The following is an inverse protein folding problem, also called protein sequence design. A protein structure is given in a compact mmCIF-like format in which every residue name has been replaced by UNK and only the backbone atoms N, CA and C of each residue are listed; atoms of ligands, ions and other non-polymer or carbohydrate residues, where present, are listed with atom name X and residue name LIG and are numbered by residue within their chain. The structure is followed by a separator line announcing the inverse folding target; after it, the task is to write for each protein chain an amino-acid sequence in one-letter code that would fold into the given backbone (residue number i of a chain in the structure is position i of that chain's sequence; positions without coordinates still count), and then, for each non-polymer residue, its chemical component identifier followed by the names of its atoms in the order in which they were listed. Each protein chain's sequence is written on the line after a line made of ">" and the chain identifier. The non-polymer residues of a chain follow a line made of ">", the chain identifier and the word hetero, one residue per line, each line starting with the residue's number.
data_IF_837357647465
#
_entry.id   IF_837357647465
#
_cell.length_a   1.000
_cell.length_b   1.000
_cell.length_c   1.000
_cell.angle_alpha   90.00
_cell.angle_beta   90.00
_cell.angle_gamma   90.00
#
_symmetry.space_group_name_H-M   'P 1'
#
loop_
_entity.id
_entity.type
_entity.pdbx_description
1 polymer ?
#
# COMPACT_ATOMS: atom_id res chain seq x y z
N UNK A 1 11.52 -13.86 -43.71
CA UNK A 1 10.63 -13.01 -42.94
C UNK A 1 9.19 -12.48 -43.82
N UNK A 2 8.44 -12.64 -43.34
CA UNK A 2 7.24 -12.55 -43.93
C UNK A 2 6.45 -10.77 -43.76
N UNK A 3 6.19 -9.90 -44.60
CA UNK A 3 5.61 -8.78 -44.42
C UNK A 3 4.32 -8.70 -44.45
N UNK A 4 3.55 -8.86 -43.50
CA UNK A 4 2.19 -8.68 -44.27
C UNK A 4 1.78 -7.27 -44.08
N UNK A 5 1.20 -6.80 -45.07
CA UNK A 5 0.14 -5.35 -45.98
C UNK A 5 -1.12 -6.12 -45.95
N UNK A 6 -2.05 -5.16 -45.68
CA UNK A 6 -3.28 -5.04 -45.82
C UNK A 6 -4.15 -5.06 -46.86
N UNK A 7 -3.31 -5.15 -47.60
CA UNK A 7 -3.78 -5.65 -49.43
C UNK A 7 -3.08 -6.45 -49.97
N UNK A 8 -3.93 -7.53 -50.05
CA UNK A 8 -2.87 -9.01 -50.48
C UNK A 8 -2.68 -9.03 -51.83
N UNK A 9 -1.45 -8.61 -52.14
CA UNK A 9 -0.41 -9.02 -53.20
C UNK A 9 1.26 -8.94 -52.80
N UNK A 10 1.05 -10.10 -52.43
CA UNK A 10 2.51 -10.78 -52.88
C UNK A 10 4.18 -9.62 -52.76
N UNK A 11 4.95 -10.66 -51.93
CA UNK A 11 6.28 -10.47 -51.96
C UNK A 11 6.56 -11.89 -52.56
N UNK A 12 7.78 -12.66 -53.02
CA UNK A 12 7.56 -14.01 -53.64
C UNK A 12 9.34 -14.08 -53.74
N UNK A 13 10.09 -12.76 -53.56
CA UNK A 13 11.73 -13.46 -53.31
C UNK A 13 12.77 -12.50 -52.65
N UNK A 14 13.45 -13.07 -51.56
CA UNK A 14 14.71 -12.35 -50.91
C UNK A 14 15.96 -13.58 -51.26
N UNK A 15 16.74 -12.17 -51.57
CA UNK A 15 18.10 -12.78 -51.68
C UNK A 15 19.00 -12.17 -51.14
N UNK A 16 19.82 -12.96 -50.37
CA UNK A 16 20.88 -12.39 -49.23
C UNK A 16 22.67 -12.22 -50.42
N UNK A 17 22.72 -11.48 -50.35
CA UNK A 17 24.38 -11.05 -50.89
C UNK A 17 25.25 -10.98 -49.46
N UNK A 18 25.78 -11.58 -49.07
CA UNK A 18 26.93 -11.19 -47.67
C UNK A 18 28.73 -11.26 -48.34
N UNK A 19 28.94 -10.21 -48.29
CA UNK A 19 30.44 -10.03 -48.23
C UNK A 19 31.06 -9.54 -46.67
N UNK A 20 32.38 -10.35 -46.42
CA UNK A 20 32.73 -10.34 -45.06
C UNK A 20 33.26 -8.85 -44.90
N UNK A 21 33.14 -7.93 -43.58
CA UNK A 21 33.50 -6.84 -43.16
C UNK A 21 32.52 -5.93 -43.42
N UNK A 22 31.68 -6.00 -42.61
CA UNK A 22 30.47 -4.28 -41.85
C UNK A 22 28.91 -4.67 -42.47
N UNK A 23 28.29 -4.96 -41.21
CA UNK A 23 27.02 -5.39 -41.62
C UNK A 23 25.56 -4.37 -42.19
N UNK A 24 26.36 -4.08 -43.76
CA UNK A 24 25.41 -3.23 -44.14
C UNK A 24 24.26 -4.87 -45.30
N UNK A 25 22.98 -4.63 -44.44
CA UNK A 25 21.70 -5.36 -45.38
C UNK A 25 21.72 -4.87 -46.27
N UNK A 26 21.37 -5.51 -47.59
CA UNK A 26 20.58 -4.59 -48.76
C UNK A 26 19.81 -5.80 -49.05
N UNK A 27 18.13 -5.58 -48.84
CA UNK A 27 17.14 -5.92 -49.09
C UNK A 27 16.06 -5.09 -50.66
N UNK A 28 16.32 -6.36 -51.66
CA UNK A 28 15.68 -5.69 -52.92
C UNK A 28 13.80 -6.45 -52.85
N UNK A 29 13.44 -5.57 -52.54
CA UNK A 29 11.59 -5.96 -52.98
C UNK A 29 11.55 -5.72 -54.27
N UNK A 30 10.85 -6.72 -54.57
CA UNK A 30 9.87 -6.33 -56.36
C UNK A 30 8.38 -6.19 -55.97
N UNK A 31 8.18 -4.90 -55.85
CA UNK A 31 6.88 -4.85 -55.53
C UNK A 31 6.07 -4.30 -56.94
N UNK A 32 5.10 -5.22 -57.07
CA UNK A 32 4.13 -5.39 -58.46
C UNK A 32 3.16 -3.96 -58.54
N UNK A 33 3.54 -2.41 -58.72
CA UNK A 33 2.34 -1.79 -59.65
C UNK A 33 2.59 -2.07 -60.73
N UNK A 34 1.56 -1.80 -61.17
CA UNK A 34 0.88 -2.09 -62.69
C UNK A 34 1.34 -1.18 -63.57
N UNK A 35 2.94 -0.05 -63.22
CA UNK A 35 3.47 0.81 -63.51
C UNK A 35 5.01 0.40 -63.57
N UNK A 36 5.67 -1.37 -63.48
CA UNK A 36 6.95 -1.73 -63.55
C UNK A 36 7.99 -1.08 -63.08
N UNK A 37 7.24 -0.11 -61.77
CA UNK A 37 8.90 0.41 -60.82
C UNK A 37 9.25 -0.71 -59.80
N UNK A 38 10.90 -0.56 -59.36
CA UNK A 38 11.92 -1.45 -58.97
C UNK A 38 12.16 -0.33 -57.82
N UNK A 39 11.96 -0.91 -57.10
CA UNK A 39 12.64 -0.22 -55.19
C UNK A 39 13.66 -0.74 -54.42
N UNK A 40 15.03 0.24 -54.33
CA UNK A 40 16.17 -0.85 -53.42
C UNK A 40 15.94 -0.18 -52.36
N UNK A 41 15.68 -1.01 -51.06
CA UNK A 41 15.76 0.00 -49.55
C UNK A 41 17.18 0.29 -49.15
N UNK A 42 17.69 0.76 -49.05
CA UNK A 42 18.81 1.36 -47.97
C UNK A 42 18.42 1.63 -46.12
N UNK A 43 19.21 0.65 -45.71
CA UNK A 43 18.80 0.38 -44.53
C UNK A 43 19.71 1.43 -43.17
N UNK A 44 20.52 2.56 -43.76
CA UNK A 44 21.00 3.42 -43.23
C UNK A 44 20.52 4.43 -42.59
N UNK A 45 19.16 4.94 -43.78
CA UNK A 45 18.61 6.34 -43.52
C UNK A 45 17.15 5.91 -44.02
N UNK A 46 16.00 5.75 -43.37
CA UNK A 46 15.10 5.30 -43.47
C UNK A 46 14.16 5.79 -44.98
N UNK A 47 14.86 5.85 -46.07
CA UNK A 47 14.14 6.62 -47.20
C UNK A 47 14.64 5.39 -48.54
N UNK A 48 13.79 5.10 -48.87
CA UNK A 48 13.39 4.57 -50.17
C UNK A 48 13.32 5.19 -51.40
N UNK A 49 14.40 4.93 -51.93
CA UNK A 49 14.66 5.27 -53.46
C UNK A 49 13.95 3.99 -54.79
N UNK A 50 13.13 4.71 -55.60
CA UNK A 50 12.07 4.03 -56.52
C UNK A 50 12.60 5.14 -57.60
N UNK A 51 13.24 3.90 -58.85
CA UNK A 51 13.53 4.39 -60.15
C UNK A 51 12.12 3.73 -61.42
N UNK A 52 11.68 4.08 -62.00
CA UNK A 52 10.85 4.03 -62.85
C UNK A 52 11.49 3.89 -64.45
N UNK A 53 11.70 2.43 -64.67
CA UNK A 53 12.23 2.33 -66.01
C UNK A 53 11.96 3.18 -67.45
N UNK A 54 10.81 3.60 -67.54
CA UNK A 54 9.95 4.45 -68.00
C UNK A 54 10.90 6.17 -68.28
N UNK A 55 11.44 6.46 -67.30
CA UNK A 55 11.57 7.93 -66.57
C UNK A 55 13.03 7.84 -65.60
N UNK A 56 14.35 7.37 -66.20
CA UNK A 56 15.22 7.42 -65.59
C UNK A 56 15.83 8.47 -64.76
N UNK A 57 15.36 9.67 -64.89
CA UNK A 57 15.70 10.91 -63.93
C UNK A 57 14.67 11.29 -63.25
N UNK A 58 13.55 10.74 -62.93
CA UNK A 58 12.57 11.39 -61.81
C UNK A 58 12.53 10.18 -60.72
N UNK A 59 12.75 10.72 -59.55
CA UNK A 59 13.24 10.07 -57.99
C UNK A 59 12.27 10.76 -57.27
N UNK A 60 11.15 9.67 -56.75
CA UNK A 60 10.41 9.81 -56.31
C UNK A 60 10.41 9.43 -55.05
N UNK A 61 10.22 10.00 -53.67
CA UNK A 61 10.28 9.94 -52.30
C UNK A 61 8.73 9.91 -51.84
N UNK A 62 8.87 8.37 -51.78
CA UNK A 62 7.38 8.01 -50.94
C UNK A 62 8.36 7.85 -49.15
N UNK A 63 7.38 8.54 -48.77
CA UNK A 63 7.72 8.51 -47.33
C UNK A 63 6.64 7.30 -46.55
N UNK A 64 7.10 6.42 -46.51
CA UNK A 64 6.19 5.02 -46.05
C UNK A 64 6.68 4.68 -44.87
N UNK A 65 6.00 4.95 -43.84
CA UNK A 65 6.39 4.84 -42.46
C UNK A 65 6.13 3.22 -42.07
N UNK A 66 7.29 2.35 -42.20
CA UNK A 66 7.62 0.69 -42.32
C UNK A 66 7.81 0.75 -40.99
N UNK A 67 6.33 -0.16 -40.19
CA UNK A 67 6.66 -0.53 -39.07
C UNK A 67 7.28 -1.76 -38.83
N UNK A 68 8.88 -2.24 -38.54
CA UNK A 68 9.83 -3.04 -38.77
C UNK A 68 9.45 -3.74 -37.53
N UNK A 69 8.57 -5.61 -37.39
CA UNK A 69 8.42 -6.18 -36.52
C UNK A 69 9.91 -6.56 -36.94
N UNK A 70 10.75 -6.50 -36.03
CA UNK A 70 12.04 -7.79 -36.04
C UNK A 70 11.41 -8.58 -35.07
N UNK A 71 11.77 -9.36 -35.52
CA UNK A 71 11.34 -10.99 -34.72
C UNK A 71 12.52 -11.20 -34.23
N UNK A 72 13.44 -11.37 -33.51
CA UNK A 72 14.72 -11.53 -33.21
C UNK A 72 14.78 -13.14 -32.75
N UNK A 73 13.73 -13.67 -33.28
CA UNK A 73 13.82 -15.15 -33.00
C UNK A 73 13.53 -15.96 -31.52
N UNK A 74 12.50 -16.91 -31.61
CA UNK A 74 12.55 -17.47 -30.05
C UNK A 74 13.57 -17.80 -29.09
N UNK A 75 13.66 -16.99 -27.92
CA UNK A 75 14.59 -17.05 -26.78
C UNK A 75 14.22 -18.06 -25.84
N UNK A 76 13.11 -18.83 -25.97
CA UNK A 76 12.59 -19.54 -25.50
C UNK A 76 13.81 -21.25 -25.85
N UNK A 77 15.24 -21.43 -25.05
CA UNK A 77 15.64 -22.27 -25.21
C UNK A 77 15.48 -23.65 -24.40
N UNK A 78 15.37 -24.87 -25.01
CA UNK A 78 14.99 -26.10 -23.64
C UNK A 78 15.39 -25.88 -22.55
N UNK A 79 14.28 -26.79 -22.09
CA UNK A 79 14.37 -26.24 -20.55
C UNK A 79 14.84 -25.00 -20.00
N UNK A 80 14.57 -23.70 -20.35
CA UNK A 80 15.18 -22.57 -19.92
C UNK A 80 13.96 -22.41 -18.60
N UNK A 81 12.86 -22.90 -18.62
CA UNK A 81 11.92 -22.72 -17.42
C UNK A 81 11.85 -24.46 -16.54
N UNK A 82 13.12 -24.69 -15.89
CA UNK A 82 12.55 -25.88 -15.25
C UNK A 82 10.71 -26.49 -14.93
N UNK A 83 10.76 -25.55 -14.07
CA UNK A 83 9.52 -25.64 -13.37
C UNK A 83 7.96 -24.66 -13.83
N UNK A 84 8.11 -24.54 -15.43
CA UNK A 84 6.80 -23.44 -15.86
C UNK A 84 7.28 -23.41 -17.59
N UNK A 85 6.00 -22.33 -17.89
CA UNK A 85 6.18 -22.49 -19.37
C UNK A 85 7.44 -20.85 -19.37
N UNK A 86 8.25 -21.00 -20.06
CA UNK A 86 8.48 -20.22 -21.08
C UNK A 86 8.13 -19.45 -22.08
N UNK A 87 8.00 -18.01 -21.81
CA UNK A 87 7.47 -16.89 -22.64
C UNK A 87 8.05 -16.16 -23.50
N UNK A 88 8.67 -16.28 -24.86
CA UNK A 88 9.29 -15.47 -25.13
C UNK A 88 8.74 -13.82 -25.49
N UNK A 89 10.21 -13.06 -25.24
CA UNK A 89 10.30 -11.95 -25.22
C UNK A 89 11.44 -11.16 -26.10
N UNK A 90 11.34 -9.80 -26.97
CA UNK A 90 12.33 -8.88 -27.59
C UNK A 90 13.49 -9.31 -26.76
N UNK A 91 14.77 -9.64 -27.07
CA UNK A 91 15.98 -10.07 -26.89
C UNK A 91 16.36 -11.28 -25.62
N UNK A 92 14.88 -11.73 -24.79
CA UNK A 92 14.40 -11.85 -23.82
C UNK A 92 13.48 -13.18 -23.19
N UNK A 93 13.97 -13.73 -22.35
CA UNK A 93 12.20 -14.72 -21.95
C UNK A 93 11.90 -14.48 -20.82
N UNK A 94 10.85 -14.41 -20.34
CA UNK A 94 9.87 -15.13 -18.65
C UNK A 94 9.98 -16.04 -18.59
N UNK A 95 9.76 -17.09 -17.55
CA UNK A 95 9.40 -18.17 -17.04
C UNK A 95 8.03 -17.27 -16.35
N UNK A 96 6.73 -17.72 -16.77
CA UNK A 96 5.98 -18.47 -16.16
C UNK A 96 5.81 -19.34 -15.37
N UNK A 97 5.98 -19.34 -14.22
CA UNK A 97 6.54 -20.49 -12.94
C UNK A 97 5.22 -21.52 -12.72
N UNK A 98 5.80 -22.68 -12.65
CA UNK A 98 3.86 -23.40 -12.03
C UNK A 98 4.17 -23.08 -10.44
N UNK A 99 2.97 -23.13 -10.24
CA UNK A 99 2.65 -23.01 -8.35
C UNK A 99 3.56 -23.67 -7.61
N UNK A 100 4.30 -23.01 -7.01
CA UNK A 100 5.28 -23.28 -5.68
C UNK A 100 6.69 -23.54 -6.33
N UNK A 101 6.93 -22.75 -7.73
CA UNK A 101 7.94 -22.23 -8.16
C UNK A 101 8.23 -20.65 -8.24
N UNK A 102 9.78 -20.29 -8.35
CA UNK A 102 10.00 -19.03 -8.52
C UNK A 102 11.38 -18.71 -8.89
N UNK A 103 11.69 -17.67 -9.39
CA UNK A 103 12.85 -17.34 -9.91
C UNK A 103 12.90 -17.52 -11.29
N UNK A 104 13.60 -16.56 -11.97
CA UNK A 104 14.83 -16.20 -13.81
C UNK A 104 14.25 -17.85 -14.36
N UNK A 105 14.41 -18.97 -13.71
CA UNK A 105 14.61 -20.20 -14.73
C UNK A 105 13.14 -21.30 -13.53
N UNK A 106 12.56 -20.36 -12.77
CA UNK A 106 11.85 -21.65 -12.00
C UNK A 106 12.31 -22.58 -10.88
N UNK A 107 13.55 -22.61 -10.71
CA UNK A 107 14.41 -23.64 -9.67
C UNK A 107 14.08 -23.02 -8.29
N UNK A 108 13.62 -21.74 -7.63
CA UNK A 108 13.83 -21.53 -5.84
C UNK A 108 12.41 -22.07 -6.14
N UNK A 109 12.03 -22.74 -4.93
CA UNK A 109 10.83 -23.43 -4.15
C UNK A 109 10.41 -22.65 -3.33
N UNK A 110 9.71 -21.56 -3.50
CA UNK A 110 8.44 -21.14 -3.27
C UNK A 110 7.81 -21.26 -1.72
N UNK A 111 7.59 -20.74 -0.89
CA UNK A 111 6.33 -20.97 0.35
C UNK A 111 5.09 -21.63 -0.49
N UNK A 112 4.82 -22.62 -0.14
CA UNK A 112 3.68 -23.13 -0.75
C UNK A 112 2.57 -22.69 -0.58
N UNK A 113 2.17 -22.08 1.16
CA UNK A 113 1.24 -21.75 1.94
C UNK A 113 1.18 -20.27 1.94
N UNK A 114 0.32 -19.37 2.76
CA UNK A 114 0.34 -18.06 3.14
C UNK A 114 0.47 -18.27 4.90
N UNK A 115 0.76 -19.51 5.52
CA UNK A 115 1.15 -19.52 6.70
C UNK A 115 2.54 -18.85 6.96
N UNK A 116 3.62 -19.40 5.89
CA UNK A 116 4.82 -18.49 6.46
C UNK A 116 5.43 -17.90 5.64
N UNK A 117 5.89 -16.43 6.47
CA UNK A 117 6.06 -15.20 6.18
C UNK A 117 4.79 -14.26 4.55
N UNK A 118 3.58 -14.58 5.44
CA UNK A 118 2.54 -14.23 4.60
C UNK A 118 2.89 -15.13 2.90
N UNK A 119 3.24 -16.32 2.84
CA UNK A 119 3.51 -16.33 2.01
C UNK A 119 4.78 -15.86 0.41
N UNK A 120 5.48 -14.27 1.29
CA UNK A 120 6.23 -13.47 0.60
C UNK A 120 5.14 -12.46 -0.18
N UNK A 121 3.84 -12.41 0.16
CA UNK A 121 2.98 -11.37 -0.32
C UNK A 121 3.24 -10.09 0.62
N UNK A 122 3.28 -8.68 -0.39
CA UNK A 122 3.26 -7.70 0.06
C UNK A 122 1.84 -7.10 1.48
N UNK A 123 0.64 -7.60 0.52
CA UNK A 123 -0.39 -7.48 1.29
C UNK A 123 -1.02 -8.94 1.50
N UNK A 124 -2.15 -9.11 0.63
CA UNK A 124 -3.15 -10.36 1.14
C UNK A 124 -2.32 -11.22 0.35
N UNK A 125 -2.04 -12.88 1.07
CA UNK A 125 -1.89 -14.01 0.32
C UNK A 125 -3.38 -14.69 0.50
N UNK A 126 -3.15 -15.74 -0.68
CA UNK A 126 -4.63 -16.52 -0.78
C UNK A 126 -4.04 -17.51 -1.25
N UNK A 127 -4.55 -18.90 -0.63
CA UNK A 127 -4.48 -20.23 -1.19
C UNK A 127 -5.09 -20.44 -1.82
N UNK A 128 -4.50 -21.43 -3.21
CA UNK A 128 -5.60 -22.05 -4.09
C UNK A 128 -6.47 -22.72 -3.54
N UNK A 129 -7.73 -23.26 -3.81
CA UNK A 129 -8.57 -24.58 -3.24
C UNK A 129 -8.28 -25.86 -3.72
N UNK A 130 -7.31 -26.21 -4.71
CA UNK A 130 -6.15 -27.11 -5.07
C UNK A 130 -5.77 -27.64 -4.44
N UNK A 131 -4.95 -26.64 -3.25
CA UNK A 131 -3.85 -26.40 -2.66
C UNK A 131 -2.54 -27.05 -2.93
N UNK A 132 -2.38 -26.27 -4.41
CA UNK A 132 -1.26 -26.60 -5.37
C UNK A 132 -0.35 -25.18 -5.32
N UNK A 133 -0.72 -24.04 -4.45
CA UNK A 133 -0.03 -23.08 -4.05
C UNK A 133 -0.16 -21.95 -3.93
N UNK A 134 0.20 -21.02 -3.79
CA UNK A 134 -0.52 -19.22 -3.26
C UNK A 134 -0.88 -18.56 -4.17
N UNK A 135 -1.11 -17.28 -4.24
CA UNK A 135 -1.30 -16.03 -5.43
C UNK A 135 -1.40 -14.90 -4.76
N UNK A 136 -0.97 -13.69 -4.81
CA UNK A 136 -1.08 -12.41 -3.71
C UNK A 136 -2.01 -11.63 -4.48
N UNK A 137 -2.58 -10.92 -3.61
CA UNK A 137 -3.29 -9.51 -3.87
C UNK A 137 -3.13 -8.51 -3.23
N UNK A 138 -3.49 -7.25 -3.84
CA UNK A 138 -3.06 -5.89 -2.98
C UNK A 138 -4.45 -5.47 -2.59
N UNK A 139 -4.19 -4.49 -2.07
CA UNK A 139 -5.58 -3.72 -1.26
C UNK A 139 -5.86 -2.78 -1.86
N UNK A 140 -7.12 -1.89 -1.76
CA UNK A 140 -7.21 -0.76 -2.62
C UNK A 140 -6.47 -0.11 -3.10
N UNK A 141 -6.03 1.11 -3.79
CA UNK A 141 -5.36 1.76 -3.99
C UNK A 141 -3.62 1.55 -4.91
N UNK A 142 -3.46 0.19 -4.57
CA UNK A 142 -2.17 -0.60 -5.01
C UNK A 142 -2.26 -1.34 -6.40
N UNK A 143 -1.70 -1.64 -6.96
CA UNK A 143 -1.56 -2.75 -7.95
C UNK A 143 -0.27 -3.89 -7.61
N UNK A 144 -0.62 -4.61 -8.08
CA UNK A 144 -0.03 -5.99 -8.10
C UNK A 144 1.38 -5.85 -9.28
N UNK A 145 2.70 -5.97 -8.88
CA UNK A 145 3.99 -5.86 -9.62
C UNK A 145 4.20 -7.34 -10.32
N UNK A 146 5.17 -6.85 -11.02
CA UNK A 146 5.31 -7.89 -12.02
C UNK A 146 5.83 -9.48 -11.45
N UNK A 147 6.63 -9.52 -10.28
CA UNK A 147 6.79 -10.08 -9.44
C UNK A 147 5.91 -11.16 -8.93
N UNK A 148 4.49 -10.47 -8.64
CA UNK A 148 3.52 -11.33 -8.22
C UNK A 148 3.27 -11.39 -6.96
N UNK A 149 4.21 -10.54 -6.18
CA UNK A 149 4.20 -10.49 -4.81
C UNK A 149 4.42 -8.96 -3.89
N UNK A 150 4.65 -8.22 -4.82
CA UNK A 150 5.07 -6.31 -4.28
C UNK A 150 3.92 -5.57 -4.97
N UNK A 151 3.15 -4.58 -3.70
CA UNK A 151 2.48 -4.03 -3.94
C UNK A 151 2.70 -2.91 -4.06
N UNK A 152 2.58 -2.38 -5.51
CA UNK A 152 3.30 -0.59 -5.21
C UNK A 152 2.04 0.19 -5.36
N UNK A 153 2.21 1.48 -5.24
CA UNK A 153 1.29 2.33 -4.79
C UNK A 153 0.94 2.95 -6.68
N UNK A 154 -0.42 3.16 -6.75
CA UNK A 154 -1.38 3.08 -8.00
C UNK A 154 -1.02 4.66 -7.90
N UNK A 155 -0.62 5.39 -7.02
CA UNK A 155 -0.45 6.93 -7.41
C UNK A 155 -0.01 7.39 -5.73
N UNK A 156 0.56 8.90 -5.40
CA UNK A 156 1.00 9.08 -4.50
C UNK A 156 0.02 9.44 -3.04
N UNK A 157 -1.00 9.30 -3.27
CA UNK A 157 -2.26 9.26 -2.11
C UNK A 157 -2.64 8.06 -1.95
N UNK A 158 -2.26 6.43 -2.44
CA UNK A 158 -2.53 5.24 -1.83
C UNK A 158 -2.66 5.66 -0.37
N UNK A 159 -3.18 4.84 0.60
CA UNK A 159 -3.29 4.71 1.44
C UNK A 159 -2.05 4.16 2.36
N UNK A 160 -1.66 4.43 3.91
CA UNK A 160 -0.27 4.30 4.55
C UNK A 160 0.61 4.75 3.79
N UNK A 161 1.06 5.61 3.51
CA UNK A 161 2.18 5.97 2.65
C UNK A 161 2.63 7.58 3.32
N UNK A 162 3.80 7.76 4.25
CA UNK A 162 4.54 8.56 4.64
C UNK A 162 5.11 9.27 3.44
N UNK A 163 4.77 10.86 2.77
CA UNK A 163 5.32 11.26 1.94
C UNK A 163 6.36 12.27 2.24
N UNK A 164 6.68 12.60 3.11
CA UNK A 164 8.27 13.40 3.85
C UNK A 164 9.18 12.59 3.67
N UNK A 165 10.62 13.28 3.47
CA UNK A 165 11.50 12.44 2.61
C UNK A 165 11.73 11.08 3.52
N UNK A 166 12.69 9.91 2.66
CA UNK A 166 11.86 8.67 2.81
C UNK A 166 13.11 8.10 3.78
N UNK A 167 13.97 9.03 4.31
CA UNK A 167 15.08 8.95 5.50
C UNK A 167 14.52 8.16 6.96
N UNK A 168 13.24 8.01 6.98
CA UNK A 168 13.44 8.54 8.64
C UNK A 168 12.41 7.34 9.48
N UNK A 169 12.04 6.51 9.05
CA UNK A 169 11.01 5.67 9.85
C UNK A 169 10.99 4.07 9.62
N UNK A 170 12.33 3.30 10.51
CA UNK A 170 12.17 2.04 10.51
C UNK A 170 11.63 1.89 11.79
N UNK A 171 10.61 0.94 12.72
CA UNK A 171 10.84 0.95 13.64
C UNK A 171 11.99 0.23 14.09
N UNK A 172 13.05 0.89 15.43
CA UNK A 172 14.11 0.37 15.33
C UNK A 172 13.95 -0.71 16.99
N UNK A 173 14.47 -2.01 16.57
CA UNK A 173 14.02 -2.99 17.66
C UNK A 173 14.99 -1.90 19.05
N UNK A 174 14.06 -2.34 20.02
CA UNK A 174 14.29 -1.75 21.39
C UNK A 174 15.98 -2.09 21.83
N UNK A 175 16.57 -1.68 21.27
CA UNK A 175 18.32 -1.48 22.19
C UNK A 175 17.93 -0.63 22.89
N UNK A 176 17.62 -0.97 24.30
CA UNK A 176 17.98 0.33 25.61
C UNK A 176 16.43 0.81 25.56
N UNK A 177 16.41 1.05 26.61
CA UNK A 177 15.21 1.40 27.82
C UNK A 177 15.22 3.22 27.46
N UNK A 178 14.63 3.68 26.68
CA UNK A 178 13.98 5.00 26.59
C UNK A 178 12.43 5.37 26.75
N UNK A 179 12.32 6.07 27.41
CA UNK A 179 10.50 5.74 28.04
C UNK A 179 10.11 7.16 27.32
N UNK A 180 8.70 6.86 26.92
CA UNK A 180 7.89 8.63 26.36
C UNK A 180 6.64 8.37 25.68
N UNK A 181 5.64 7.83 26.28
CA UNK A 181 4.29 9.00 25.88
C UNK A 181 3.87 9.50 27.29
N UNK A 182 3.42 8.80 28.34
CA UNK A 182 4.23 8.63 28.96
C UNK A 182 5.19 7.95 28.82
N UNK A 183 6.54 9.57 28.60
CA UNK A 183 7.40 9.23 27.73
C UNK A 183 7.63 8.92 26.08
N UNK A 184 6.78 9.74 25.69
CA UNK A 184 6.61 9.75 23.80
C UNK A 184 7.99 10.71 23.66
N UNK A 185 8.18 10.43 22.04
CA UNK A 185 9.53 11.10 21.31
C UNK A 185 8.36 11.99 20.86
N UNK A 186 9.10 13.12 20.41
CA UNK A 186 7.85 14.62 19.75
C UNK A 186 8.49 13.75 18.43
N UNK A 187 7.74 13.53 17.38
CA UNK A 187 7.01 13.24 16.17
C UNK A 187 7.51 14.23 15.32
N UNK A 188 7.50 14.18 13.85
CA UNK A 188 8.34 14.85 13.00
C UNK A 188 6.53 15.38 12.07
N UNK A 189 6.19 16.45 11.75
CA UNK A 189 5.66 17.05 11.13
C UNK A 189 5.12 16.42 9.62
N UNK A 190 4.18 15.10 9.95
CA UNK A 190 3.89 14.86 8.52
C UNK A 190 4.23 13.26 8.56
N UNK A 191 4.59 12.67 9.62
CA UNK A 191 5.44 11.23 10.05
C UNK A 191 3.81 10.56 10.24
N UNK A 192 2.74 11.01 10.89
CA UNK A 192 1.77 10.39 10.73
C UNK A 192 0.68 10.85 10.02
N UNK A 193 0.41 11.18 8.44
CA UNK A 193 -0.45 12.06 7.93
C UNK A 193 -1.81 11.50 8.34
N UNK A 194 -2.32 10.44 8.62
CA UNK A 194 -3.58 9.92 8.87
C UNK A 194 -4.35 10.17 10.37
N UNK A 195 -3.32 11.06 11.17
CA UNK A 195 -3.81 11.50 12.12
C UNK A 195 -5.04 12.41 12.34
N UNK A 196 -6.02 12.08 13.05
CA UNK A 196 -7.23 13.23 13.30
C UNK A 196 -7.14 13.70 14.60
N UNK A 197 -8.18 14.94 14.46
CA UNK A 197 -8.28 15.59 15.90
C UNK A 197 -9.74 15.37 15.98
N UNK A 198 -10.33 14.94 16.67
CA UNK A 198 -11.42 15.24 17.15
C UNK A 198 -11.89 16.38 17.93
N UNK A 199 -12.78 17.67 17.47
CA UNK A 199 -13.43 18.65 17.83
C UNK A 199 -14.74 18.82 18.26
N UNK A 200 -14.83 18.86 19.66
CA UNK A 200 -16.30 18.97 19.95
C UNK A 200 -17.25 20.26 19.32
N UNK A 201 -18.43 20.65 19.80
CA UNK A 201 -19.13 21.72 19.36
C UNK A 201 -18.68 23.13 19.92
N UNK A 202 -17.58 23.35 20.87
CA UNK A 202 -16.79 24.64 20.96
C UNK A 202 -15.55 24.76 20.19
N UNK A 203 -15.43 23.78 19.31
CA UNK A 203 -13.98 23.68 18.79
C UNK A 203 -12.88 23.09 19.50
N UNK A 204 -13.00 22.62 20.60
CA UNK A 204 -12.05 22.11 21.56
C UNK A 204 -11.81 20.74 21.41
N UNK A 205 -10.26 19.94 21.65
CA UNK A 205 -9.94 19.07 21.73
C UNK A 205 -10.78 17.87 22.19
N UNK A 206 -10.94 16.93 21.85
CA UNK A 206 -11.72 16.01 22.61
C UNK A 206 -11.27 14.92 22.73
N UNK A 207 -10.97 13.91 21.26
CA UNK A 207 -10.32 12.52 20.93
C UNK A 207 -9.24 13.00 19.74
N UNK A 208 -8.72 11.23 19.57
CA UNK A 208 -7.80 11.68 18.47
C UNK A 208 -9.04 10.48 17.24
N UNK A 209 -8.50 10.61 16.23
CA UNK A 209 -9.11 9.48 15.00
C UNK A 209 -8.29 9.36 14.40
N UNK A 210 -8.42 8.59 13.10
CA UNK A 210 -7.92 8.18 11.98
C UNK A 210 -8.26 8.24 10.67
N UNK A 211 -8.11 8.83 9.55
CA UNK A 211 -8.48 8.90 8.00
C UNK A 211 -8.13 8.18 7.51
N UNK A 212 -9.24 7.52 7.15
CA UNK A 212 -9.75 5.82 6.33
C UNK A 212 -9.42 6.26 5.03
N UNK A 213 -10.19 7.28 4.03
CA UNK A 213 -10.36 7.64 2.79
C UNK A 213 -10.72 9.13 2.91
N UNK A 214 -10.91 9.80 2.02
CA UNK A 214 -11.71 10.71 1.91
C UNK A 214 -12.71 11.66 2.42
N UNK A 215 -13.16 10.97 2.97
CA UNK A 215 -15.01 10.66 3.84
C UNK A 215 -14.52 10.47 5.11
N UNK A 216 -14.31 9.59 5.41
CA UNK A 216 -14.47 8.78 6.23
C UNK A 216 -12.72 8.72 7.64
N UNK A 217 -13.61 8.63 8.66
CA UNK A 217 -12.55 8.99 10.00
C UNK A 217 -12.98 7.84 10.87
N UNK A 218 -12.47 6.88 11.31
CA UNK A 218 -11.94 5.83 12.60
C UNK A 218 -12.10 6.45 13.76
N UNK A 219 -12.77 6.49 15.29
CA UNK A 219 -12.25 6.81 16.40
C UNK A 219 -12.82 5.66 17.15
N UNK A 220 -12.65 6.15 18.37
CA UNK A 220 -13.42 5.41 19.54
C UNK A 220 -14.41 5.80 19.73
N UNK A 221 -15.87 4.89 19.81
CA UNK A 221 -17.46 5.33 20.15
C UNK A 221 -17.61 5.55 21.69
N UNK A 222 -16.73 5.57 22.71
CA UNK A 222 -16.37 6.33 24.13
C UNK A 222 -16.43 7.72 23.60
N UNK A 223 -15.95 7.91 22.73
CA UNK A 223 -15.57 9.47 22.34
C UNK A 223 -16.87 10.16 22.36
N UNK A 224 -17.83 9.45 21.88
CA UNK A 224 -18.90 9.98 21.27
C UNK A 224 -20.20 9.95 22.10
N UNK A 225 -19.60 9.57 23.50
CA UNK A 225 -20.99 9.76 24.70
C UNK A 225 -21.00 11.10 24.99
N UNK A 226 -22.45 11.64 24.83
CA UNK A 226 -22.98 12.99 25.47
C UNK A 226 -22.69 13.79 24.53
N UNK A 227 -22.18 13.66 23.37
CA UNK A 227 -21.54 14.70 22.49
C UNK A 227 -22.66 14.45 21.34
N UNK A 228 -23.16 15.01 20.28
CA UNK A 228 -23.87 15.40 19.02
C UNK A 228 -23.51 15.42 17.99
N UNK A 229 -22.18 16.74 18.01
CA UNK A 229 -21.48 17.56 16.92
C UNK A 229 -20.30 17.58 17.30
N UNK A 230 -19.48 17.34 16.30
CA UNK A 230 -17.87 16.93 15.74
C UNK A 230 -17.66 18.05 14.72
N UNK A 231 -16.12 18.22 14.88
CA UNK A 231 -15.74 18.66 13.67
C UNK A 231 -14.38 17.58 13.60
N UNK A 232 -13.80 17.49 12.38
CA UNK A 232 -12.03 16.62 12.28
C UNK A 232 -11.27 17.79 11.74
N UNK A 233 -10.44 17.70 12.37
CA UNK A 233 -9.10 18.92 12.34
C UNK A 233 -8.02 17.44 11.13
N UNK A 234 -7.57 17.42 10.30
CA UNK A 234 -6.66 17.12 9.57
C UNK A 234 -5.23 17.94 9.26
N UNK A 235 -3.87 17.28 9.08
CA UNK A 235 -2.82 17.78 8.94
C UNK A 235 -2.65 18.83 9.89
N UNK A 236 -3.03 18.43 11.16
CA UNK A 236 -2.20 18.76 12.75
C UNK A 236 -1.04 18.23 12.80
N UNK A 237 -0.32 18.99 13.69
CA UNK A 237 1.32 18.61 14.45
C UNK A 237 0.81 19.34 15.43
N UNK A 238 1.29 21.08 15.40
CA UNK A 238 1.14 21.62 16.72
C UNK A 238 -0.33 22.20 17.00
N UNK A 239 -0.79 21.36 17.77
CA UNK A 239 -2.30 22.04 18.36
C UNK A 239 -2.61 23.35 18.50
N UNK A 240 -1.50 24.47 18.85
CA UNK A 240 -2.14 25.69 19.07
C UNK A 240 -1.05 26.73 17.92
N UNK A 241 -0.79 26.08 17.19
CA UNK A 241 -0.05 26.89 16.23
C UNK A 241 -0.78 26.81 14.89
N UNK A 242 -1.39 27.62 13.97
CA UNK A 242 -1.38 26.84 12.46
C UNK A 242 -0.49 26.73 12.03
N UNK A 243 -0.30 25.90 10.81
CA UNK A 243 1.09 25.57 10.26
C UNK A 243 0.55 25.58 8.90
N UNK A 244 -0.62 25.50 8.51
CA UNK A 244 -0.94 25.60 6.78
C UNK A 244 -1.47 24.46 6.43
N UNK A 245 -1.10 23.33 6.92
CA UNK A 245 -1.19 22.08 6.17
C UNK A 245 -2.84 21.49 6.88
N UNK A 246 -3.32 21.83 8.31
CA UNK A 246 -4.79 22.10 8.64
C UNK A 246 -5.86 22.12 8.07
N UNK A 247 -6.47 21.21 7.49
CA UNK A 247 -7.93 21.15 7.37
C UNK A 247 -9.22 21.02 8.61
N UNK A 248 -10.21 21.55 8.52
CA UNK A 248 -11.06 21.38 9.39
C UNK A 248 -12.42 20.81 8.64
N UNK A 249 -13.42 19.80 8.92
CA UNK A 249 -14.27 19.81 8.34
C UNK A 249 -15.23 19.26 9.17
N UNK A 250 -16.35 19.84 9.03
CA UNK A 250 -17.83 18.94 9.99
C UNK A 250 -18.20 17.64 9.98
N UNK A 251 -18.59 16.87 11.06
CA UNK A 251 -19.17 15.67 10.86
C UNK A 251 -20.66 15.99 10.69
N UNK A 252 -20.90 15.31 9.17
CA UNK A 252 -22.27 15.33 9.09
C UNK A 252 -23.29 14.02 9.48
N UNK A 253 -22.32 12.75 9.62
CA UNK A 253 -23.12 11.67 10.36
C UNK A 253 -21.83 10.80 11.06
N UNK A 254 -23.09 10.37 12.39
CA UNK A 254 -22.06 9.95 13.06
C UNK A 254 -22.87 8.18 13.57
N UNK A 255 -21.49 7.35 13.46
CA UNK A 255 -21.89 5.87 13.44
C UNK A 255 -21.31 4.79 14.41
N UNK A 256 -21.59 5.22 15.47
CA UNK A 256 -21.14 4.06 16.43
C UNK A 256 -21.46 3.04 16.41
N UNK A 257 -20.56 1.71 16.62
CA UNK A 257 -20.97 0.52 16.52
C UNK A 257 -22.03 -0.12 16.96
N UNK A 258 -22.93 -0.55 16.32
CA UNK A 258 -23.91 -1.09 16.90
C UNK A 258 -24.29 -1.88 18.38
N UNK A 259 -23.29 -2.83 18.37
CA UNK A 259 -23.07 -3.72 19.63
C UNK A 259 -21.67 -2.78 20.67
N UNK A 260 -21.50 -1.61 20.52
CA UNK A 260 -20.63 -0.94 21.55
C UNK A 260 -21.77 -1.26 22.82
N UNK A 261 -20.70 -1.14 23.97
CA UNK A 261 -21.09 -1.19 25.35
C UNK A 261 -20.41 -0.39 26.54
N UNK A 262 -21.01 0.84 26.67
CA UNK A 262 -19.97 1.67 27.32
C UNK A 262 -19.58 1.30 28.60
N UNK A 263 -20.36 -0.10 29.60
CA UNK A 263 -20.31 -0.71 30.69
C UNK A 263 -18.77 -1.42 30.86
N UNK A 264 -18.50 -2.20 29.72
CA UNK A 264 -17.30 -3.10 29.16
C UNK A 264 -16.70 -2.41 27.70
N UNK A 265 -16.87 -1.86 27.67
CA UNK A 265 -15.98 -0.81 26.61
C UNK A 265 -16.11 -1.53 25.64
N UNK A 266 -17.10 -2.93 25.02
CA UNK A 266 -16.51 -3.78 24.24
C UNK A 266 -17.03 -3.13 22.99
N UNK A 267 -16.34 -3.68 21.57
CA UNK A 267 -17.10 -2.80 20.44
C UNK A 267 -17.00 -1.44 20.46
N UNK A 268 -15.99 -0.31 21.01
CA UNK A 268 -14.88 0.45 20.77
C UNK A 268 -14.61 1.26 20.41
N UNK A 269 -15.33 1.43 18.93
CA UNK A 269 -15.38 1.95 17.16
C UNK A 269 -16.41 2.50 17.01
N UNK A 270 -15.97 3.72 16.22
CA UNK A 270 -17.25 4.44 15.51
C UNK A 270 -16.59 5.24 14.70
N UNK A 271 -17.40 5.29 13.45
CA UNK A 271 -17.15 5.50 11.84
C UNK A 271 -17.65 6.98 11.44
N UNK A 272 -17.05 8.30 11.61
CA UNK A 272 -17.80 9.68 11.23
C UNK A 272 -17.11 9.88 9.42
N UNK A 273 -18.40 10.17 9.19
CA UNK A 273 -18.57 11.07 7.31
C UNK A 273 -18.27 12.30 7.78
N UNK A 274 -17.68 13.16 6.63
CA UNK A 274 -17.00 14.41 6.58
C UNK A 274 -17.99 15.14 5.85
N UNK A 275 -18.44 15.87 5.83
CA UNK A 275 -19.24 17.21 5.03
C UNK A 275 -18.80 16.87 3.66
N UNK A 276 -17.68 17.22 3.28
CA UNK A 276 -17.22 17.00 2.14
C UNK A 276 -15.53 16.12 1.95
N UNK A 277 -15.14 15.47 0.95
CA UNK A 277 -14.05 14.73 0.94
C UNK A 277 -12.94 15.77 1.33
N UNK A 278 -11.87 15.02 1.65
CA UNK A 278 -10.72 16.13 1.53
C UNK A 278 -9.89 15.64 1.12
N UNK A 279 -8.70 16.93 0.54
CA UNK A 279 -7.98 16.69 -0.59
C UNK A 279 -6.84 16.29 0.00
N UNK A 280 -6.11 14.46 -0.42
CA UNK A 280 -5.52 14.32 0.25
C UNK A 280 -3.80 14.94 -0.20
N UNK A 281 -2.76 15.81 0.69
CA UNK A 281 -1.66 16.21 1.08
C UNK A 281 -0.19 15.60 1.35
N UNK A 282 0.50 16.14 1.45
CA UNK A 282 1.97 15.15 2.11
C UNK A 282 1.61 15.23 4.03
N UNK A 283 0.74 16.06 4.31
CA UNK A 283 0.09 16.06 6.03
C UNK A 283 -0.87 15.03 6.17
N UNK A 284 -1.78 15.06 4.69
CA UNK A 284 -3.01 14.04 4.69
C UNK A 284 -2.82 13.34 3.99
N UNK A 285 -3.14 12.05 4.87
CA UNK A 285 -3.03 10.44 3.83
C UNK A 285 -3.49 9.86 4.92
N UNK A 286 -4.82 8.94 4.17
CA UNK A 286 -5.66 7.96 5.07
C UNK A 286 -4.23 6.64 5.51
N UNK A 287 -5.04 5.47 6.15
CA UNK A 287 -4.43 4.80 7.06
C UNK A 287 -4.69 4.00 6.00
N UNK A 288 -3.99 2.62 5.40
CA UNK A 288 -4.68 1.42 4.89
C UNK A 288 -5.35 0.14 6.56
N UNK A 289 -6.03 0.07 5.81
CA UNK A 289 -6.73 -1.31 6.65
C UNK A 289 -6.53 -2.58 6.20
N UNK A 290 -5.66 -3.26 6.81
CA UNK A 290 -5.34 -5.06 7.03
C UNK A 290 -6.43 -5.65 6.33
N UNK A 291 -6.82 -6.32 5.79
CA UNK A 291 -7.70 -7.78 5.52
C UNK A 291 -7.50 -8.30 7.19
N UNK A 292 -8.65 -9.09 7.20
CA UNK A 292 -8.46 -10.32 8.84
C UNK A 292 -7.43 -10.70 8.57
N UNK A 293 -7.10 -11.51 7.37
CA UNK A 293 -6.56 -12.89 7.11
C UNK A 293 -4.85 -12.34 7.54
N UNK A 294 -4.44 -10.71 6.66
CA UNK A 294 -3.48 -10.44 6.92
C UNK A 294 -2.63 -10.15 8.05
N UNK A 295 -3.66 -9.48 8.80
CA UNK A 295 -3.60 -8.95 10.43
C UNK A 295 -3.68 -10.17 11.48
N UNK A 296 -4.11 -11.67 11.28
CA UNK A 296 -4.22 -12.55 12.01
C UNK A 296 -2.97 -13.09 11.94
N UNK A 297 -2.41 -13.33 10.78
CA UNK A 297 -0.90 -14.22 10.20
C UNK A 297 0.05 -13.32 10.19
N UNK A 298 -0.16 -11.94 10.37
CA UNK A 298 0.88 -11.54 10.45
C UNK A 298 1.44 -9.79 11.30
N UNK A 299 0.08 -9.43 11.29
CA UNK A 299 0.52 -7.77 11.93
C UNK A 299 -0.19 -7.88 13.56
N UNK A 300 -0.68 -9.15 13.69
CA UNK A 300 -1.18 -8.99 15.36
C UNK A 300 -0.16 -10.13 16.24
N UNK A 301 1.08 -10.77 15.52
CA UNK A 301 1.93 -11.51 15.98
C UNK A 301 2.87 -11.12 17.25
N UNK A 302 2.61 -11.56 18.33
CA UNK A 302 2.74 -11.42 19.90
C UNK A 302 4.44 -10.32 19.72
N UNK A 303 5.08 -9.91 20.12
CA UNK A 303 6.62 -8.88 19.59
C UNK A 303 6.38 -7.76 18.53
N UNK A 304 5.61 -7.68 17.45
CA UNK A 304 5.34 -7.00 16.03
C UNK A 304 5.15 -5.33 17.01
N UNK A 305 6.16 -4.87 16.56
CA UNK A 305 6.46 -3.51 16.49
C UNK A 305 5.25 -2.26 16.03
N UNK A 306 4.73 -1.71 17.02
CA UNK A 306 3.68 -0.94 16.51
C UNK A 306 4.06 0.98 17.11
N UNK A 307 3.34 1.72 16.11
CA UNK A 307 3.53 3.21 16.64
C UNK A 307 1.84 3.63 17.04
N UNK A 308 2.30 4.08 18.17
CA UNK A 308 0.76 5.19 18.58
C UNK A 308 1.43 6.24 18.81
N UNK A 309 0.09 7.32 18.25
CA UNK A 309 0.59 8.25 18.39
C UNK A 309 -0.54 9.25 18.74
N UNK A 310 -0.56 10.85 19.23
CA UNK A 310 -2.09 11.60 19.76
C UNK A 310 -1.07 12.56 20.41
N UNK A 311 -1.99 13.10 21.00
CA UNK A 311 -1.19 14.88 21.86
C UNK A 311 -1.75 14.39 23.28
N UNK A 312 -1.81 12.98 23.92
CA UNK A 312 -2.13 12.80 25.28
C UNK A 312 -1.82 13.65 26.32
N UNK A 313 -2.00 13.69 27.68
CA UNK A 313 -0.98 13.84 28.48
C UNK A 313 0.15 13.28 28.61
N UNK A 314 1.51 13.26 29.20
CA UNK A 314 2.46 12.97 29.37
C UNK A 314 2.50 12.22 30.86
N UNK A 315 1.59 12.41 31.79
CA UNK A 315 1.74 11.79 33.13
C UNK A 315 0.08 11.96 33.15
N UNK A 316 -0.20 10.81 34.27
CA UNK A 316 -1.75 11.07 34.85
C UNK A 316 -1.77 11.79 35.32
N UNK A 317 -3.37 12.98 35.87
CA UNK A 317 -3.15 13.92 36.44
C UNK A 317 -2.37 15.20 36.32
N UNK A 318 -2.08 15.49 34.89
CA UNK A 318 -0.84 16.49 34.28
C UNK A 318 -1.85 17.40 33.99
N UNK A 319 -1.84 18.71 34.00
CA UNK A 319 -2.02 19.74 32.26
C UNK A 319 -1.23 20.42 32.26
N UNK A 320 -0.90 20.67 31.29
CA UNK A 320 -2.02 20.49 29.63
C UNK A 320 -1.41 19.33 29.06
N UNK A 321 -2.57 18.82 27.85
CA UNK A 321 -2.11 18.09 27.12
C UNK A 321 -1.13 18.44 26.08
N UNK A 322 -0.43 17.49 25.80
CA UNK A 322 1.01 18.14 24.94
C UNK A 322 0.58 19.10 23.38
N UNK A 323 1.18 19.97 22.65
CA UNK A 323 0.81 21.12 22.07
C UNK A 323 1.87 20.42 20.57
N UNK A 324 2.53 19.41 20.51
CA UNK A 324 3.58 18.49 19.67
C UNK A 324 2.80 16.83 19.56
N UNK A 325 2.25 16.50 18.25
CA UNK A 325 2.16 15.08 18.07
C UNK A 325 3.26 14.65 18.83
N UNK A 326 2.95 13.66 19.61
CA UNK A 326 3.86 12.56 20.16
C UNK A 326 3.99 10.86 19.48
N UNK A 327 4.70 10.41 19.41
CA UNK A 327 4.79 8.93 18.77
C UNK A 327 5.08 7.91 20.53
N UNK A 328 4.87 6.78 20.22
CA UNK A 328 5.36 5.87 20.73
C UNK A 328 5.59 4.77 20.16
N UNK A 329 6.50 3.30 20.37
CA UNK A 329 6.84 2.66 20.18
C UNK A 329 6.81 1.61 20.89
N UNK A 330 5.43 0.54 20.88
CA UNK A 330 4.77 -0.30 21.63
C UNK A 330 4.87 -2.05 21.02
N UNK A 331 5.35 -3.17 21.39
CA UNK A 331 5.28 -4.16 20.69
C UNK A 331 3.83 -4.50 21.51
N UNK A 332 2.97 -5.68 20.28
CA UNK A 332 2.11 -5.99 20.68
C UNK A 332 2.14 -7.45 21.30
N UNK A 333 1.47 -7.32 22.73
CA UNK A 333 1.43 -8.67 23.79
C UNK A 333 0.23 -9.46 23.38
N UNK A 334 0.72 -11.20 23.75
CA UNK A 334 -0.45 -11.83 23.26
C UNK A 334 -1.32 -11.93 24.69
N UNK A 335 -2.77 -12.04 23.96
CA UNK A 335 -3.70 -12.24 24.43
C UNK A 335 -3.51 -12.51 25.76
N UNK A 336 -3.78 -13.63 25.99
CA UNK A 336 -3.65 -14.63 27.26
C UNK A 336 -2.50 -13.88 28.39
N UNK A 337 -1.20 -13.16 27.65
CA UNK A 337 -0.27 -13.00 28.66
C UNK A 337 -1.03 -11.54 29.28
N UNK A 338 -1.73 -10.66 28.18
CA UNK A 338 -2.26 -9.20 28.44
C UNK A 338 -3.50 -9.58 29.86
N UNK A 339 -4.09 -10.89 29.69
CA UNK A 339 -5.58 -11.02 30.35
C UNK A 339 -4.66 -11.25 31.88
N UNK A 340 -3.33 -11.56 32.03
CA UNK A 340 -3.02 -12.04 33.13
C UNK A 340 -2.70 -10.64 33.99
N UNK A 341 -2.05 -9.45 33.62
CA UNK A 341 -2.15 -8.50 34.17
C UNK A 341 -3.21 -7.18 34.39
N UNK A 342 -4.49 -7.54 33.45
CA UNK A 342 -5.34 -6.64 33.29
C UNK A 342 -6.61 -7.57 34.16
N UNK A 343 -7.34 -6.43 35.24
CA UNK A 343 -8.19 -6.48 36.18
C UNK A 343 -9.57 -6.67 35.54
N UNK A 344 -9.62 -6.29 34.27
CA UNK A 344 -11.18 -5.75 33.81
C UNK A 344 -10.94 -6.93 32.77
N UNK A 345 -11.58 -7.68 32.38
CA UNK A 345 -12.28 -8.69 31.16
C UNK A 345 -11.79 -8.29 29.76
N UNK A 346 -10.90 -9.01 29.33
CA UNK A 346 -10.34 -8.87 27.68
C UNK A 346 -11.45 -9.53 27.21
N UNK A 347 -12.02 -8.87 25.90
CA UNK A 347 -12.75 -9.73 24.96
C UNK A 347 -11.61 -9.94 23.79
N UNK A 348 -12.40 -10.91 22.76
CA UNK A 348 -11.52 -11.06 21.21
C UNK A 348 -11.46 -9.90 20.34
N UNK A 349 -12.14 -8.66 20.65
CA UNK A 349 -12.41 -7.65 20.43
C UNK A 349 -10.92 -6.41 20.61
N UNK A 350 -10.00 -6.84 21.30
CA UNK A 350 -8.90 -6.00 21.59
C UNK A 350 -7.48 -6.68 21.43
N UNK A 351 -6.74 -5.70 21.29
CA UNK A 351 -5.13 -6.01 21.35
C UNK A 351 -4.63 -5.07 22.52
N UNK A 352 -3.71 -6.14 23.28
CA UNK A 352 -2.48 -5.23 23.66
C UNK A 352 -1.70 -4.92 23.24
N UNK A 353 -0.76 -3.75 24.21
CA UNK A 353 0.48 -3.55 23.77
C UNK A 353 1.20 -2.91 24.69
N UNK A 354 2.28 -2.70 25.00
CA UNK A 354 3.52 -2.05 25.85
C UNK A 354 3.97 -3.12 26.12
N UNK A 355 5.27 -2.96 27.25
CA UNK A 355 5.93 -4.10 28.23
C UNK A 355 5.83 -3.70 29.67
N UNK A 356 5.69 -4.78 30.03
CA UNK A 356 5.34 -4.79 31.85
C UNK A 356 7.24 -4.84 32.14
N UNK A 357 7.34 -3.75 33.10
CA UNK A 357 8.47 -2.48 33.84
C UNK A 357 8.52 -1.10 33.09
N UNK A 358 7.57 -0.93 32.13
CA UNK A 358 7.81 0.27 31.59
C UNK A 358 6.51 1.22 31.34
N UNK A 359 7.00 2.40 31.89
CA UNK A 359 6.12 3.41 31.77
C UNK A 359 5.62 3.91 30.49
N UNK A 360 5.96 3.61 29.33
CA UNK A 360 5.54 3.50 28.18
C UNK A 360 4.51 3.47 27.85
N UNK A 361 3.22 4.34 27.75
CA UNK A 361 1.92 3.94 27.12
C UNK A 361 1.21 4.96 26.54
N UNK A 362 0.28 4.67 26.12
CA UNK A 362 -1.21 5.69 25.85
C UNK A 362 -1.84 6.19 26.91
N UNK A 363 -2.49 7.72 26.91
CA UNK A 363 -2.79 8.22 27.86
C UNK A 363 -4.31 9.10 27.50
N UNK A 364 -4.70 9.54 28.49
CA UNK A 364 -5.78 10.52 28.19
C UNK A 364 -5.44 11.21 27.34
N UNK A 365 -6.58 11.73 26.33
CA UNK A 365 -6.57 12.29 25.32
C UNK A 365 -6.36 12.16 23.99
N UNK A 366 -5.09 10.35 24.00
CA UNK A 366 -4.88 9.81 23.06
C UNK A 366 -6.06 8.71 22.34
N UNK A 367 -7.04 8.44 23.12
CA UNK A 367 -8.78 7.80 22.91
C UNK A 367 -9.29 7.87 21.46
N UNK A 368 -9.23 6.92 20.64
CA UNK A 368 -9.25 7.20 19.27
C UNK A 368 -8.55 7.25 18.56
N UNK A 369 -7.56 7.61 18.88
CA UNK A 369 -6.45 7.74 17.71
C UNK A 369 -5.84 6.12 17.57
N UNK A 370 -4.50 6.55 16.18
CA UNK A 370 -4.06 5.22 15.76
C UNK A 370 -3.34 4.30 16.43
N UNK A 371 -3.13 3.10 16.32
CA UNK A 371 -2.16 1.98 16.40
C UNK A 371 -1.33 1.88 15.01
N UNK A 372 -0.77 2.21 14.51
CA UNK A 372 -0.16 1.40 13.15
C UNK A 372 1.05 0.45 13.25
N UNK A 373 1.40 -0.40 12.28
CA UNK A 373 2.14 -1.06 12.46
C UNK A 373 2.90 -1.27 10.70
N UNK A 374 3.91 -0.94 10.32
CA UNK A 374 4.79 -1.28 9.12
C UNK A 374 4.88 -2.07 8.69
N UNK A 375 4.59 -3.07 7.38
CA UNK A 375 4.94 -4.11 7.18
C UNK A 375 5.16 -3.94 5.47
N UNK A 376 6.44 -4.62 4.95
CA UNK A 376 6.36 -4.14 3.55
C UNK A 376 6.26 -3.11 2.78
N UNK A 377 6.64 -1.79 3.11
CA UNK A 377 6.58 -0.46 2.95
C UNK A 377 5.29 0.26 2.98
N UNK A 378 4.04 -0.35 3.65
CA UNK A 378 2.42 0.15 4.20
C UNK A 378 2.24 0.33 5.34
N UNK A 379 1.78 1.41 5.79
CA UNK A 379 1.44 1.52 7.05
C UNK A 379 0.05 1.22 7.58
N UNK A 380 -0.26 0.20 7.76
CA UNK A 380 -1.69 -0.93 8.70
C UNK A 380 -2.39 0.06 9.84
N UNK A 381 -3.08 0.67 9.84
CA UNK A 381 -3.89 0.59 11.15
C UNK A 381 -4.20 -0.54 11.73
N UNK A 382 -3.64 -1.09 12.99
CA UNK A 382 -4.22 -2.59 13.53
C UNK A 382 -5.24 -1.99 14.48
N UNK A 383 -5.34 -1.06 15.22
CA UNK A 383 -5.85 -0.87 16.35
C UNK A 383 -6.42 0.27 16.52
N UNK A 384 -7.57 0.87 17.46
CA UNK A 384 -7.37 2.30 17.84
C UNK A 384 -7.40 2.19 19.29
N UNK A 385 -7.10 3.43 19.87
CA UNK A 385 -6.70 3.78 21.18
C UNK A 385 -8.00 3.61 21.98
N UNK A 386 -8.34 2.95 23.23
CA UNK A 386 -9.53 2.46 23.66
C UNK A 386 -9.33 2.73 25.20
N UNK A 387 -8.75 2.08 25.98
CA UNK A 387 -8.86 2.11 27.53
C UNK A 387 -7.38 1.39 27.97
N UNK A 388 -7.23 2.04 29.23
CA UNK A 388 -6.03 1.53 29.90
C UNK A 388 -6.48 1.39 31.50
N UNK A 389 -5.67 0.75 32.44
CA UNK A 389 -5.86 0.90 33.95
C UNK A 389 -5.07 1.58 34.20
N UNK A 390 -4.90 2.95 33.84
CA UNK A 390 -3.95 3.91 34.38
C UNK A 390 -3.37 4.23 33.11
N UNK A 391 -2.26 5.88 33.32
CA UNK A 391 -1.19 5.71 32.21
C UNK A 391 0.26 5.72 32.58
N UNK A 392 0.83 4.95 31.96
CA UNK A 392 2.55 4.57 31.88
C UNK A 392 2.29 4.02 33.55
N UNK A 393 1.63 2.96 33.80
CA UNK A 393 1.59 1.98 35.37
C UNK A 393 2.73 0.64 34.49
N UNK A 394 3.44 0.49 35.36
CA UNK A 394 4.41 -0.65 35.06
C UNK A 394 4.17 -1.81 35.03
N UNK A 395 2.87 -2.09 35.64
CA UNK A 395 2.72 -3.55 35.54
C UNK A 395 1.48 -3.45 34.62
N UNK A 396 0.64 -2.61 33.97
CA UNK A 396 -0.56 -2.71 33.03
C UNK A 396 0.04 -2.61 31.67
N UNK A 397 -0.97 -2.68 31.16
CA UNK A 397 -0.55 -2.74 29.35
C UNK A 397 -1.75 -2.24 29.01
N UNK A 398 -1.54 -1.18 27.45
CA UNK A 398 -2.65 -0.32 26.65
C UNK A 398 -3.33 -1.18 26.25
N UNK A 399 -4.32 -0.63 25.97
CA UNK A 399 -5.78 -1.62 25.17
C UNK A 399 -5.97 -1.16 24.35
N UNK A 400 -6.34 -1.69 22.99
CA UNK A 400 -6.76 -1.17 21.79
C UNK A 400 -7.56 -1.88 20.99
N UNK A 401 -8.76 -1.30 20.42
CA UNK A 401 -9.86 -1.92 19.78
C UNK A 401 -8.90 -2.58 18.42
N UNK A 402 -9.43 -4.14 18.30
CA UNK A 402 -8.67 -4.82 17.18
C UNK A 402 -9.66 -4.28 15.99
N UNK A 403 -9.23 -3.45 14.85
CA UNK A 403 -9.85 -3.36 13.72
C UNK A 403 -9.97 -4.05 13.23
N UNK A 404 -9.05 -5.29 13.07
CA UNK A 404 -9.57 -5.83 12.07
C UNK A 404 -10.99 -6.96 12.13
N UNK A 405 -11.25 -6.76 12.98
CA UNK A 405 -12.73 -7.35 13.41
C UNK A 405 -13.78 -7.00 13.15
N UNK A 406 -13.63 -5.49 12.31
CA UNK A 406 -14.75 -4.58 11.97
C UNK A 406 -15.02 -4.30 10.65
N UNK A 407 -14.07 -5.20 9.78
CA UNK A 407 -13.82 -4.87 8.28
C UNK A 407 -14.78 -4.74 7.56
N UNK A 408 -15.96 -5.79 7.95
CA UNK A 408 -17.25 -6.01 7.00
C UNK A 408 -18.33 -4.92 7.63
N UNK A 409 -18.17 -4.46 8.60
CA UNK A 409 -18.88 -3.74 9.28
C UNK A 409 -18.71 -2.33 8.50
N UNK A 410 -17.05 -1.60 8.43
CA UNK A 410 -16.85 -0.41 8.05
C UNK A 410 -16.84 -0.88 6.80
N UNK A 411 -17.00 -1.42 6.12
CA UNK A 411 -17.19 -1.53 4.63
C UNK A 411 -18.77 -1.45 4.14
N UNK A 412 -19.44 -1.98 5.13
CA UNK A 412 -21.79 -2.08 5.16
C UNK A 412 -21.70 -1.10 5.52
N UNK A 413 -21.10 0.14 6.18
CA UNK A 413 -21.25 1.64 6.74
C UNK A 413 -21.08 2.27 5.58
N UNK A 414 -19.87 2.13 4.46
CA UNK A 414 -19.30 3.10 3.77
C UNK A 414 -20.16 2.78 2.64
N UNK A 415 -20.74 1.62 2.86
CA UNK A 415 -21.66 1.11 1.04
C UNK A 415 -23.03 1.67 1.19
N UNK A 416 -23.61 1.81 2.52
CA UNK A 416 -25.18 1.90 2.73
C UNK A 416 -25.05 3.88 2.47
N UNK A 417 -24.11 4.37 2.66
CA UNK A 417 -23.73 6.20 2.78
C UNK A 417 -23.08 7.11 2.09
#
# INVERSE_FOLDING_TARGET
>A
MHLYTDDRKLMTEFWRTGTDHGEEAFALFRVDFSLGCFCGVYVSSSKILCASSQYPHVLFLLQLQFWMVYTDGNQCVPNACKNGVCVDQYRSYICSCNPGFEGKHCLVITHTNCSVDNGGCDHDCHERNDKTGRYCSCINGYALHDDFKQCVPKNQRSCGQILIAKSFYRPKPMEGLQPWIAGGEVGKRGESPWQAVLLNAKGQFHCGGVLIDELWVLTAAHCLEGFRRFAVRLGDYKRFQFEGSEVTLPVVKIVPHPKYNSLTVNNDIALLRLESPVAFSTYIVPACLPSRDLAERVLHLNGTMTVVTGWGKDKEGTVPYSSDLKHISVPIVEHSECAHHMVNNLTQNVLCAGSIGSTVDACKGDSGGPMMTLYRNTWFLIGLISWGEGCGKTDKLGVYTKVSNYMEWIDSVKNQL
#
